data_IF_511225530196
#
_entry.id   IF_511225530196
#
_cell.length_a   1.000
_cell.length_b   1.000
_cell.length_c   1.000
_cell.angle_alpha   90.00
_cell.angle_beta   90.00
_cell.angle_gamma   90.00
#
_symmetry.space_group_name_H-M   'P 1'
#
loop_
_entity.id
_entity.type
_entity.pdbx_description
1 polymer ?
#
# COMPACT_ATOMS: atom_id res chain seq x y z
N UNK A 1 -30.00 -8.98 21.75
CA UNK A 1 -31.40 -8.75 21.57
C UNK A 1 -30.86 -7.48 20.54
N UNK A 2 -30.75 -7.03 19.40
CA UNK A 2 -30.72 -6.57 18.40
C UNK A 2 -31.86 -5.19 18.52
N UNK A 3 -32.12 -4.27 18.98
CA UNK A 3 -32.95 -3.50 19.12
C UNK A 3 -32.91 -2.99 17.54
N UNK A 4 -33.85 -3.04 16.58
CA UNK A 4 -33.92 -2.73 15.53
C UNK A 4 -34.63 -1.30 15.38
N UNK A 5 -34.12 -0.43 15.34
CA UNK A 5 -34.72 1.24 15.52
C UNK A 5 -35.04 1.50 14.11
N UNK A 6 -36.82 1.16 13.94
CA UNK A 6 -37.10 1.59 12.90
C UNK A 6 -37.42 3.12 12.79
N UNK A 7 -37.09 4.23 11.69
CA UNK A 7 -37.19 5.11 11.35
C UNK A 7 -38.62 5.59 11.65
N UNK A 8 -39.15 7.11 12.59
CA UNK A 8 -39.95 7.92 12.44
C UNK A 8 -40.76 7.82 10.93
N UNK A 9 -42.10 7.68 11.20
CA UNK A 9 -43.29 7.56 9.94
C UNK A 9 -42.81 8.86 8.85
N UNK A 10 -42.21 10.18 10.00
CA UNK A 10 -42.25 11.26 8.95
C UNK A 10 -40.48 11.63 8.80
N UNK A 11 -40.00 10.59 8.99
CA UNK A 11 -38.62 10.85 8.58
C UNK A 11 -38.65 9.60 7.27
N UNK A 12 -39.71 8.52 6.86
CA UNK A 12 -39.87 7.72 5.81
C UNK A 12 -40.80 8.48 5.06
N UNK A 13 -41.66 9.34 5.21
CA UNK A 13 -42.40 10.07 4.48
C UNK A 13 -41.61 10.97 3.32
N UNK A 14 -40.45 11.46 3.85
CA UNK A 14 -39.48 12.66 4.00
C UNK A 14 -38.58 12.42 3.12
N UNK A 15 -38.26 10.96 3.06
CA UNK A 15 -37.36 10.06 2.46
C UNK A 15 -37.72 10.37 0.72
N UNK A 16 -39.14 9.76 0.59
CA UNK A 16 -40.18 9.31 -0.21
C UNK A 16 -39.83 10.47 -1.37
N UNK A 17 -40.52 11.97 -0.48
CA UNK A 17 -40.64 12.59 -1.12
C UNK A 17 -39.53 13.41 -1.82
N UNK A 18 -38.54 13.53 -1.04
CA UNK A 18 -36.90 13.99 -1.80
C UNK A 18 -36.28 12.51 -2.74
N UNK A 19 -36.82 12.04 -2.70
CA UNK A 19 -36.35 10.77 -3.97
C UNK A 19 -37.08 10.98 -5.24
N UNK A 20 -38.43 11.29 -4.65
CA UNK A 20 -39.51 12.04 -6.06
C UNK A 20 -39.18 13.36 -6.66
N UNK A 21 -38.40 13.82 -5.79
CA UNK A 21 -37.81 15.20 -6.37
C UNK A 21 -36.59 14.71 -7.19
N UNK A 22 -35.99 13.62 -7.03
CA UNK A 22 -34.86 12.90 -7.81
C UNK A 22 -33.39 13.18 -7.22
N UNK A 23 -33.74 12.99 -5.87
CA UNK A 23 -32.61 13.21 -5.44
C UNK A 23 -32.03 11.67 -5.03
N UNK A 24 -30.60 11.59 -4.90
CA UNK A 24 -29.91 10.34 -4.61
C UNK A 24 -29.93 9.94 -3.29
N UNK A 25 -30.06 8.69 -3.06
CA UNK A 25 -30.51 8.39 -1.19
C UNK A 25 -29.14 8.54 -0.36
N UNK A 26 -27.48 8.59 -1.09
CA UNK A 26 -26.31 9.43 -1.10
C UNK A 26 -26.93 10.68 -0.20
N UNK A 27 -27.50 11.74 -1.04
CA UNK A 27 -27.85 12.70 -0.68
C UNK A 27 -28.99 13.10 0.17
N UNK A 28 -30.06 12.54 0.16
CA UNK A 28 -31.34 12.26 0.94
C UNK A 28 -30.40 11.85 2.67
N UNK A 29 -30.11 10.84 2.64
CA UNK A 29 -28.96 10.61 3.58
C UNK A 29 -28.45 11.73 4.67
N UNK A 30 -27.47 12.18 4.09
CA UNK A 30 -26.67 13.51 3.97
C UNK A 30 -27.61 14.81 4.91
N UNK A 31 -28.75 14.90 3.89
CA UNK A 31 -29.19 16.02 4.22
C UNK A 31 -30.66 15.81 5.67
N UNK A 32 -30.51 14.48 5.49
CA UNK A 32 -31.67 14.05 7.00
C UNK A 32 -30.53 13.58 8.33
N UNK A 33 -29.35 13.89 8.05
CA UNK A 33 -28.42 13.88 9.17
C UNK A 33 -28.00 15.13 9.63
N UNK A 34 -27.85 16.36 8.86
CA UNK A 34 -28.12 17.77 8.79
C UNK A 34 -29.16 18.36 10.01
N UNK A 35 -29.97 18.02 9.36
CA UNK A 35 -31.82 18.11 10.27
C UNK A 35 -31.71 17.53 11.44
N UNK A 36 -30.96 16.60 12.03
CA UNK A 36 -30.99 15.51 13.12
C UNK A 36 -30.38 17.14 14.19
N UNK A 37 -29.52 18.14 14.26
CA UNK A 37 -28.68 18.85 15.00
C UNK A 37 -29.37 20.51 14.77
N UNK A 38 -30.40 20.55 14.86
CA UNK A 38 -31.22 21.46 15.16
C UNK A 38 -32.77 21.76 16.72
N UNK A 39 -31.99 20.58 17.13
CA UNK A 39 -33.23 20.57 18.53
C UNK A 39 -32.68 20.42 20.06
N UNK A 40 -30.81 20.34 20.54
CA UNK A 40 -30.52 20.27 21.51
C UNK A 40 -29.03 21.00 21.46
N UNK A 41 -29.35 22.10 21.92
CA UNK A 41 -27.62 22.92 22.26
C UNK A 41 -26.97 22.48 23.33
N UNK A 42 -25.81 22.40 23.01
CA UNK A 42 -24.71 22.41 24.14
C UNK A 42 -23.19 22.27 23.18
N UNK A 43 -22.29 23.23 23.46
CA UNK A 43 -20.81 23.63 22.91
C UNK A 43 -19.90 22.73 22.73
N UNK A 44 -19.27 22.77 22.12
CA UNK A 44 -18.35 21.66 21.73
C UNK A 44 -17.48 22.98 20.52
N UNK A 45 -16.33 23.37 20.21
CA UNK A 45 -15.14 23.72 19.89
C UNK A 45 -14.66 23.29 18.25
N UNK A 46 -15.64 23.01 17.08
CA UNK A 46 -14.99 22.64 16.36
C UNK A 46 -13.94 23.35 15.64
N UNK A 47 -12.67 23.93 15.84
CA UNK A 47 -11.49 24.35 14.58
C UNK A 47 -11.66 23.90 13.29
N UNK A 48 -12.13 24.03 12.04
CA UNK A 48 -11.48 24.73 11.03
C UNK A 48 -12.54 25.22 10.31
N UNK A 49 -12.18 26.86 10.10
CA UNK A 49 -13.01 27.02 9.07
C UNK A 49 -11.58 27.58 8.18
N UNK A 50 -12.09 27.10 6.63
CA UNK A 50 -11.42 27.80 5.40
C UNK A 50 -12.35 28.24 5.02
N UNK A 51 -12.47 29.33 4.51
CA UNK A 51 -13.16 29.91 3.67
C UNK A 51 -13.68 29.65 2.09
N UNK A 52 -14.38 30.19 1.62
CA UNK A 52 -15.01 29.28 0.45
C UNK A 52 -14.12 29.42 -0.98
N UNK A 53 -13.40 28.14 -1.96
CA UNK A 53 -12.76 28.41 -3.30
C UNK A 53 -13.99 29.11 -4.01
N UNK A 54 -13.14 30.27 -4.65
CA UNK A 54 -13.83 30.82 -6.06
C UNK A 54 -14.32 29.89 -7.10
N UNK A 55 -15.31 29.99 -7.87
CA UNK A 55 -15.74 29.01 -8.80
C UNK A 55 -15.29 29.74 -10.38
N UNK A 56 -14.18 30.11 -10.25
CA UNK A 56 -13.84 30.60 -11.64
C UNK A 56 -12.98 29.86 -12.66
N UNK A 57 -12.59 28.56 -11.76
CA UNK A 57 -11.47 27.21 -12.29
C UNK A 57 -12.25 26.40 -13.23
N UNK A 58 -12.60 26.71 -14.30
CA UNK A 58 -12.88 26.01 -15.77
C UNK A 58 -12.22 24.02 -15.64
N UNK A 59 -12.11 23.55 -15.95
CA UNK A 59 -12.41 22.23 -16.10
C UNK A 59 -10.97 22.02 -16.62
N UNK A 60 -10.02 21.84 -16.49
CA UNK A 60 -8.84 20.95 -16.98
C UNK A 60 -9.01 19.48 -16.36
N UNK A 61 -9.47 18.46 -16.73
CA UNK A 61 -9.76 17.48 -16.53
C UNK A 61 -8.17 17.18 -17.09
N UNK A 62 -7.50 17.20 -16.10
CA UNK A 62 -5.82 16.70 -16.01
C UNK A 62 -5.83 15.30 -15.95
N UNK A 63 -5.63 14.33 -17.22
CA UNK A 63 -5.93 13.02 -16.89
C UNK A 63 -4.54 12.81 -16.15
N UNK A 64 -4.34 12.78 -15.16
CA UNK A 64 -3.29 12.61 -14.03
C UNK A 64 -3.20 10.89 -14.40
N UNK A 65 -2.23 10.32 -15.36
CA UNK A 65 -2.10 9.71 -15.25
C UNK A 65 -1.45 9.32 -13.47
N UNK A 66 -1.92 8.63 -12.97
CA UNK A 66 -1.52 7.83 -11.91
C UNK A 66 -0.25 7.39 -12.33
N UNK A 67 0.89 7.73 -11.31
CA UNK A 67 2.38 7.43 -11.63
C UNK A 67 1.98 5.92 -11.63
N UNK A 68 2.56 4.97 -11.92
CA UNK A 68 2.83 3.28 -12.04
C UNK A 68 3.55 3.44 -10.95
N UNK A 69 3.03 3.83 -9.54
CA UNK A 69 3.82 3.64 -8.82
C UNK A 69 3.65 2.53 -7.92
N UNK A 70 3.80 1.26 -8.39
CA UNK A 70 3.43 0.36 -7.68
C UNK A 70 3.97 0.24 -6.82
N UNK A 71 3.14 -0.24 -5.15
CA UNK A 71 3.41 -0.38 -4.22
C UNK A 71 4.76 0.07 -3.19
N UNK A 72 6.08 0.08 -3.96
CA UNK A 72 7.07 0.05 -3.23
C UNK A 72 7.45 -1.20 -1.73
N UNK A 73 6.36 -1.72 -1.36
CA UNK A 73 6.28 -2.62 -0.56
C UNK A 73 6.93 -3.90 -0.73
N UNK A 74 7.69 -4.92 0.08
CA UNK A 74 8.05 -5.99 -0.01
C UNK A 74 7.26 -6.42 -1.16
N UNK A 75 8.20 -6.77 -2.11
CA UNK A 75 7.65 -7.92 -3.04
C UNK A 75 8.45 -8.55 -3.98
N UNK A 76 8.01 -9.71 -4.99
CA UNK A 76 9.21 -10.43 -5.45
C UNK A 76 9.04 -9.69 -7.07
N UNK A 77 10.21 -9.39 -7.73
CA UNK A 77 9.85 -8.80 -9.08
C UNK A 77 11.13 -10.08 -10.32
N UNK A 78 10.96 -10.43 -11.47
CA UNK A 78 11.26 -11.00 -12.09
C UNK A 78 12.24 -10.39 -13.21
N UNK A 79 13.37 -10.96 -13.56
CA UNK A 79 14.19 -10.21 -14.66
C UNK A 79 14.84 -11.78 -15.34
N UNK A 80 14.34 -11.36 -16.70
CA UNK A 80 15.96 -12.11 -17.96
C UNK A 80 16.77 -11.89 -17.76
N UNK A 81 17.95 -12.96 -17.37
CA UNK A 81 18.84 -12.74 -17.59
C UNK A 81 19.92 -13.72 -18.19
N UNK A 82 21.29 -13.50 -18.36
CA UNK A 82 22.02 -14.71 -18.99
C UNK A 82 22.69 -15.38 -17.96
N UNK A 83 23.13 -16.48 -17.90
CA UNK A 83 23.54 -17.59 -16.84
C UNK A 83 24.90 -16.82 -16.17
N UNK A 84 25.64 -16.44 -17.65
CA UNK A 84 26.80 -15.82 -17.11
C UNK A 84 27.02 -14.23 -16.43
N UNK A 85 25.90 -13.84 -16.49
CA UNK A 85 25.93 -12.40 -16.00
C UNK A 85 25.99 -12.14 -14.71
N UNK A 86 25.05 -13.80 -14.12
CA UNK A 86 24.83 -14.32 -12.39
C UNK A 86 26.48 -13.92 -11.34
N UNK A 87 27.62 -13.86 -12.63
CA UNK A 87 28.90 -13.71 -11.59
C UNK A 87 28.88 -15.01 -11.18
N UNK A 88 28.28 -16.37 -11.30
CA UNK A 88 28.59 -17.76 -10.60
C UNK A 88 29.54 -17.99 -11.17
N UNK A 89 30.31 -17.81 -12.38
CA UNK A 89 31.66 -18.52 -12.84
C UNK A 89 31.36 -20.21 -13.92
N UNK A 90 29.94 -19.43 -14.21
CA UNK A 90 28.83 -20.27 -15.27
C UNK A 90 29.43 -20.01 -16.38
N UNK A 91 29.85 -20.52 -17.79
CA UNK A 91 30.30 -20.45 -18.62
C UNK A 91 28.61 -20.32 -20.01
N UNK A 92 27.40 -19.68 -19.63
CA UNK A 92 26.43 -20.22 -20.14
C UNK A 92 25.75 -18.91 -21.06
N UNK A 93 25.15 -19.06 -22.07
CA UNK A 93 24.27 -17.65 -22.69
C UNK A 93 22.86 -18.29 -22.61
N UNK A 94 22.57 -19.24 -21.87
CA UNK A 94 21.00 -19.78 -21.67
C UNK A 94 20.40 -18.20 -20.80
N UNK A 95 19.10 -18.16 -21.03
CA UNK A 95 18.75 -16.68 -20.14
C UNK A 95 17.53 -17.66 -19.70
N UNK A 96 18.07 -17.41 -18.18
CA UNK A 96 16.82 -17.43 -17.17
C UNK A 96 16.03 -16.58 -16.37
N UNK A 97 14.98 -16.95 -16.27
CA UNK A 97 14.40 -15.99 -15.19
C UNK A 97 14.04 -16.04 -14.03
N UNK A 98 15.29 -14.92 -13.60
CA UNK A 98 15.55 -14.52 -11.99
C UNK A 98 14.70 -13.56 -11.44
N UNK A 99 13.70 -14.34 -10.27
CA UNK A 99 13.14 -13.75 -9.35
C UNK A 99 14.18 -13.55 -8.30
N UNK A 100 13.96 -11.98 -8.22
CA UNK A 100 14.64 -11.17 -6.49
C UNK A 100 13.76 -10.39 -6.18
N UNK A 101 13.80 -10.25 -4.64
CA UNK A 101 13.04 -9.76 -3.58
C UNK A 101 13.61 -8.14 -3.62
N UNK A 102 12.49 -6.63 -3.55
CA UNK A 102 12.39 -5.58 -3.83
C UNK A 102 11.84 -5.36 -2.83
N UNK A 103 11.76 -3.89 -2.49
CA UNK A 103 10.35 -2.97 -1.76
C UNK A 103 10.99 -2.37 -0.75
N UNK A 104 10.39 -2.03 0.32
CA UNK A 104 10.08 -1.37 1.50
C UNK A 104 9.79 -2.04 2.47
N UNK A 105 10.19 -2.37 3.72
CA UNK A 105 9.11 -2.50 5.20
C UNK A 105 8.71 -1.99 5.92
N UNK A 106 8.34 -0.74 5.44
CA UNK A 106 8.05 -0.12 6.67
C UNK A 106 6.65 -0.10 7.22
N UNK A 107 5.36 -1.13 6.43
CA UNK A 107 4.28 -1.57 7.36
C UNK A 107 5.07 -2.27 7.83
N UNK A 108 5.69 -3.42 8.31
CA UNK A 108 6.08 -4.63 9.48
C UNK A 108 7.24 -3.98 10.39
N UNK A 109 7.26 -2.83 10.65
CA UNK A 109 7.99 -2.69 11.64
C UNK A 109 7.94 -2.84 13.17
N UNK A 110 8.67 -3.31 14.13
CA UNK A 110 8.29 -3.65 15.44
C UNK A 110 8.86 -2.35 16.21
N UNK A 111 8.43 -2.27 17.15
CA UNK A 111 8.82 -1.53 18.53
C UNK A 111 9.87 -1.48 18.74
N UNK A 112 10.91 -2.19 18.45
CA UNK A 112 12.58 -2.49 18.89
C UNK A 112 12.86 -1.32 17.45
N UNK A 113 12.45 -2.03 16.28
CA UNK A 113 13.01 -0.74 14.85
C UNK A 113 12.62 0.89 15.21
N UNK A 114 11.42 1.34 16.05
CA UNK A 114 11.20 2.23 16.28
C UNK A 114 11.86 2.74 17.40
N UNK A 115 12.23 2.23 18.15
CA UNK A 115 12.93 2.63 19.13
C UNK A 115 14.89 3.04 18.27
N UNK A 116 14.94 1.86 17.84
CA UNK A 116 16.26 2.15 17.01
C UNK A 116 16.58 2.71 16.37
N UNK A 117 15.42 3.43 15.51
CA UNK A 117 15.70 4.48 14.76
C UNK A 117 15.83 5.78 15.65
N UNK A 118 14.75 5.57 16.77
CA UNK A 118 14.61 7.04 17.79
C UNK A 118 16.61 7.27 17.85
N UNK A 119 16.96 5.77 18.92
CA UNK A 119 18.11 6.39 19.57
C UNK A 119 19.15 6.74 18.27
N UNK A 120 19.03 6.03 16.66
CA UNK A 120 19.92 5.68 15.93
C UNK A 120 20.11 7.77 15.79
N UNK A 121 18.43 8.26 15.34
CA UNK A 121 18.50 9.93 15.05
C UNK A 121 19.29 10.58 16.36
N UNK A 122 19.13 10.22 17.59
CA UNK A 122 19.40 10.86 18.80
C UNK A 122 21.06 10.70 18.84
N UNK A 123 21.49 9.70 17.81
CA UNK A 123 22.90 9.75 18.09
C UNK A 123 23.74 8.85 19.06
N UNK A 124 22.78 8.02 19.80
CA UNK A 124 23.14 7.62 20.97
C UNK A 124 23.81 6.11 20.64
N UNK A 125 23.52 5.79 19.08
CA UNK A 125 24.12 4.58 18.38
C UNK A 125 24.52 5.15 17.41
N UNK A 126 25.35 4.43 16.68
CA UNK A 126 25.90 4.49 15.58
C UNK A 126 25.23 4.40 14.56
N UNK A 127 24.37 4.92 13.58
CA UNK A 127 23.99 4.54 12.22
C UNK A 127 24.57 3.17 10.92
N UNK A 128 25.84 3.37 11.27
CA UNK A 128 26.70 2.40 10.15
C UNK A 128 26.60 1.20 10.95
N UNK A 129 26.24 0.92 12.47
CA UNK A 129 26.27 -0.70 12.66
C UNK A 129 25.12 -1.38 12.70
N UNK A 130 23.88 -0.66 12.53
CA UNK A 130 22.57 -1.12 12.56
C UNK A 130 21.80 -0.82 11.73
N UNK A 131 20.94 -1.64 11.19
CA UNK A 131 19.80 -1.54 10.11
C UNK A 131 18.41 -0.89 11.07
N UNK A 132 18.07 0.51 10.76
CA UNK A 132 16.85 0.50 11.58
C UNK A 132 15.20 0.16 11.14
N UNK A 133 15.22 -0.35 10.06
CA UNK A 133 14.25 -0.86 9.36
C UNK A 133 14.37 -2.60 8.66
N UNK A 134 13.56 -3.12 8.61
CA UNK A 134 13.64 -4.64 8.70
C UNK A 134 13.87 -4.83 6.97
N UNK A 135 14.51 -5.79 6.61
CA UNK A 135 15.06 -5.90 5.05
C UNK A 135 14.03 -6.83 4.13
N UNK A 136 13.60 -6.11 2.83
CA UNK A 136 12.67 -7.40 2.17
C UNK A 136 14.01 -8.41 1.57
N UNK A 137 13.76 -9.97 1.81
CA UNK A 137 14.41 -10.91 1.81
C UNK A 137 13.58 -12.13 1.23
N UNK A 138 14.57 -13.11 0.63
CA UNK A 138 13.60 -14.30 0.34
C UNK A 138 13.50 -15.21 1.61
N UNK A 139 12.54 -15.60 1.60
CA UNK A 139 11.93 -16.76 2.64
C UNK A 139 12.01 -18.23 1.73
N UNK A 140 11.97 -18.28 0.78
CA UNK A 140 12.28 -19.42 0.16
C UNK A 140 12.75 -19.02 -1.05
N UNK A 141 13.86 -20.68 -1.95
CA UNK A 141 14.16 -19.96 -2.75
C UNK A 141 13.75 -21.69 -3.85
N UNK A 142 13.91 -20.94 -5.44
CA UNK A 142 13.71 -22.02 -6.17
C UNK A 142 15.85 -22.21 -6.94
N UNK A 143 15.38 -23.97 -7.59
CA UNK A 143 16.46 -24.01 -7.99
C UNK A 143 16.10 -23.84 -9.64
N UNK A 144 17.45 -23.34 -10.28
CA UNK A 144 17.69 -23.50 -11.59
C UNK A 144 18.89 -24.18 -12.35
N UNK A 145 17.89 -24.75 -13.28
CA UNK A 145 19.03 -25.71 -14.60
C UNK A 145 18.89 -25.14 -15.96
N UNK A 146 20.38 -25.24 -16.39
CA UNK A 146 20.49 -24.51 -17.47
C UNK A 146 22.00 -25.74 -18.32
N UNK A 147 22.01 -25.34 -19.26
CA UNK A 147 23.02 -25.86 -19.83
C UNK A 147 23.84 -25.41 -19.97
N UNK A 148 25.46 -25.64 -20.04
CA UNK A 148 26.35 -25.19 -20.35
C UNK A 148 27.13 -24.91 -21.75
N UNK A 149 28.30 -24.51 -21.78
CA UNK A 149 28.76 -24.04 -23.80
C UNK A 149 29.05 -25.39 -24.01
N UNK A 150 29.03 -26.34 -23.65
CA UNK A 150 29.88 -28.07 -23.14
C UNK A 150 28.24 -28.70 -23.61
N UNK A 151 27.23 -28.49 -23.39
CA UNK A 151 25.85 -28.89 -23.57
C UNK A 151 25.52 -29.78 -22.54
N UNK A 152 26.52 -29.63 -21.34
CA UNK A 152 26.05 -30.56 -19.97
C UNK A 152 24.84 -29.44 -19.08
N UNK A 153 24.24 -30.41 -18.59
CA UNK A 153 23.69 -29.42 -17.57
C UNK A 153 23.78 -30.01 -16.49
N UNK A 154 23.76 -28.61 -15.88
CA UNK A 154 24.17 -27.85 -14.74
C UNK A 154 22.58 -27.50 -14.11
N UNK A 155 23.22 -27.15 -12.62
CA UNK A 155 21.86 -27.51 -11.80
C UNK A 155 22.56 -25.91 -10.40
N UNK A 156 22.04 -24.83 -10.72
CA UNK A 156 22.50 -24.28 -9.26
C UNK A 156 21.27 -23.86 -8.12
N UNK A 157 21.38 -24.45 -6.90
CA UNK A 157 20.40 -24.84 -6.07
C UNK A 157 20.27 -23.22 -5.41
N UNK A 158 19.11 -22.95 -4.37
CA UNK A 158 19.28 -21.59 -4.11
C UNK A 158 19.37 -20.71 -4.80
N UNK A 159 18.75 -20.38 -5.97
CA UNK A 159 19.45 -19.01 -6.71
C UNK A 159 18.44 -17.80 -6.66
N UNK A 160 17.18 -18.75 -7.59
CA UNK A 160 15.98 -17.77 -7.58
C UNK A 160 14.91 -17.53 -6.77
N UNK A 161 14.19 -16.07 -6.12
CA UNK A 161 13.73 -16.02 -4.98
C UNK A 161 12.36 -16.78 -4.98
N UNK A 162 11.81 -17.56 -4.39
CA UNK A 162 10.20 -18.40 -4.67
C UNK A 162 9.32 -17.69 -3.57
N UNK A 163 9.65 -16.75 -2.70
CA UNK A 163 8.96 -15.94 -1.98
C UNK A 163 9.63 -15.18 -1.04
N UNK A 164 9.00 -13.79 -0.73
CA UNK A 164 10.17 -12.53 -0.06
C UNK A 164 8.96 -12.16 1.12
N UNK A 165 9.64 -11.68 2.30
CA UNK A 165 8.87 -11.45 3.55
C UNK A 165 9.79 -9.74 4.36
N UNK A 166 9.29 -9.25 4.87
CA UNK A 166 10.46 -8.59 5.60
C UNK A 166 10.80 -9.09 7.00
N UNK A 167 12.00 -9.07 7.17
CA UNK A 167 12.96 -9.78 8.27
C UNK A 167 13.62 -8.94 8.89
N UNK A 168 13.58 -8.75 9.98
CA UNK A 168 14.31 -7.64 11.04
C UNK A 168 14.67 -8.52 12.65
#
# INVERSE_FOLDING_TARGET
MAKTKELSKDVRDKIVDLHKAGMGYKTIAKQLEYHSLEDDGESYPGRWQRSPPDPSRRGSRKNRKKPKNGSRDCRMEKKEMRVRDLGLGFDSDEIVLFKYCMGTCSSSRKNYDLALKALTENGSISSRKVSAHPCCRPTRYETVSFMDAQTIWQTIKWLSAANCSCVG
#
